data_IF_338634778368
#
_entry.id   IF_338634778368
#
_cell.length_a   1.000
_cell.length_b   1.000
_cell.length_c   1.000
_cell.angle_alpha   90.00
_cell.angle_beta   90.00
_cell.angle_gamma   90.00
#
_symmetry.space_group_name_H-M   'P 1'
#
loop_
_entity.id
_entity.type
_entity.pdbx_description
1 polymer ?
#
# COMPACT_ATOMS: atom_id res chain seq x y z
N UNK A 1 12.18 -28.30 -4.32
CA UNK A 1 10.99 -27.16 -3.42
C UNK A 1 11.53 -26.99 -1.67
N UNK A 2 11.42 -25.97 -1.04
CA UNK A 2 12.24 -25.32 -0.42
C UNK A 2 10.89 -25.10 0.84
N UNK A 3 10.94 -25.73 2.15
CA UNK A 3 9.59 -25.40 2.79
C UNK A 3 10.50 -23.84 3.62
N UNK A 4 9.56 -23.20 3.65
CA UNK A 4 9.50 -21.53 3.90
C UNK A 4 8.18 -21.34 5.02
N UNK A 5 8.38 -20.33 5.95
CA UNK A 5 7.61 -19.92 7.16
C UNK A 5 7.56 -18.56 7.35
N UNK A 6 6.69 -18.12 6.78
CA UNK A 6 6.29 -16.46 7.27
C UNK A 6 5.28 -16.65 8.08
N UNK A 7 5.22 -15.66 9.36
CA UNK A 7 4.39 -15.68 10.16
C UNK A 7 3.86 -16.85 10.87
N UNK A 8 2.58 -17.08 10.79
CA UNK A 8 2.26 -18.76 11.15
C UNK A 8 1.98 -19.13 10.00
N UNK A 9 2.29 -18.94 8.57
CA UNK A 9 1.82 -19.90 7.29
C UNK A 9 3.06 -20.79 7.12
N UNK A 10 2.81 -21.47 6.64
CA UNK A 10 3.94 -22.74 6.18
C UNK A 10 3.73 -22.69 4.57
N UNK A 11 4.84 -22.64 4.04
CA UNK A 11 4.89 -22.72 2.63
C UNK A 11 6.12 -23.72 1.80
N UNK A 12 5.36 -24.23 0.51
CA UNK A 12 6.39 -25.20 -0.40
C UNK A 12 6.82 -24.28 -1.30
N UNK A 13 7.94 -23.45 -1.13
CA UNK A 13 8.05 -22.77 -2.72
C UNK A 13 9.09 -23.51 -3.62
N UNK A 14 9.06 -23.52 -4.96
CA UNK A 14 10.44 -23.75 -6.01
C UNK A 14 11.73 -23.11 -5.17
N UNK A 15 13.21 -23.61 -5.59
CA UNK A 15 13.96 -22.69 -5.20
C UNK A 15 14.16 -22.41 -6.83
N UNK A 16 15.20 -21.34 -6.40
CA UNK A 16 15.38 -20.33 -7.61
C UNK A 16 15.80 -18.58 -7.72
N UNK A 17 16.00 -17.99 -7.75
CA UNK A 17 15.92 -16.47 -8.34
C UNK A 17 14.27 -16.25 -8.19
N UNK A 18 13.80 -15.30 -7.43
CA UNK A 18 12.25 -15.03 -7.58
C UNK A 18 12.42 -13.73 -8.85
N UNK A 19 11.64 -14.22 -9.49
CA UNK A 19 10.69 -13.75 -11.08
C UNK A 19 9.63 -13.87 -10.84
N UNK A 20 9.17 -13.17 -12.12
CA UNK A 20 7.99 -13.28 -12.43
C UNK A 20 7.39 -14.73 -13.65
N UNK A 21 8.80 -15.16 -13.53
CA UNK A 21 9.06 -16.23 -14.55
C UNK A 21 8.54 -18.17 -13.83
N UNK A 22 8.68 -17.57 -12.09
CA UNK A 22 8.49 -18.81 -11.50
C UNK A 22 7.11 -19.36 -11.48
N UNK A 23 7.15 -20.68 -10.85
CA UNK A 23 5.62 -21.41 -11.39
C UNK A 23 4.90 -20.66 -10.27
N UNK A 24 5.02 -20.70 -9.42
CA UNK A 24 4.91 -20.05 -7.84
C UNK A 24 5.68 -19.02 -7.42
N UNK A 25 4.79 -18.05 -7.42
CA UNK A 25 5.32 -16.39 -6.72
C UNK A 25 5.09 -16.33 -4.98
N UNK A 26 6.36 -16.14 -4.56
CA UNK A 26 6.53 -15.76 -3.47
C UNK A 26 7.67 -14.77 -3.69
N UNK A 27 7.53 -14.20 -2.58
CA UNK A 27 9.13 -12.95 -2.24
C UNK A 27 8.66 -12.31 -0.57
N UNK A 28 10.16 -12.91 0.08
CA UNK A 28 9.75 -12.05 1.22
C UNK A 28 9.98 -11.02 1.78
N UNK A 29 10.63 -10.37 0.60
CA UNK A 29 10.56 -8.95 0.80
C UNK A 29 9.76 -7.93 1.09
N UNK A 30 8.10 -8.93 0.82
CA UNK A 30 6.92 -8.13 1.39
C UNK A 30 6.29 -8.47 2.15
N UNK A 31 7.00 -9.47 2.82
CA UNK A 31 6.79 -9.36 4.22
C UNK A 31 5.84 -8.08 4.95
N UNK A 32 6.28 -7.32 5.20
CA UNK A 32 6.10 -6.06 6.05
C UNK A 32 4.51 -5.41 5.67
N UNK A 33 4.75 -6.01 4.00
CA UNK A 33 3.40 -5.75 3.12
C UNK A 33 2.39 -6.18 4.14
N UNK A 34 2.45 -7.35 3.99
CA UNK A 34 1.47 -8.42 4.89
C UNK A 34 0.57 -8.40 6.20
N UNK A 35 2.58 -8.13 6.99
CA UNK A 35 1.94 -7.90 8.42
C UNK A 35 1.50 -6.81 8.39
N UNK A 36 1.75 -5.86 7.70
CA UNK A 36 0.90 -3.69 7.39
C UNK A 36 -0.90 -4.21 7.60
N UNK A 37 -1.19 -5.00 6.38
CA UNK A 37 -2.56 -5.40 5.91
C UNK A 37 -3.46 -6.10 7.57
N UNK A 38 -2.31 -7.14 7.94
CA UNK A 38 -2.87 -7.94 9.14
C UNK A 38 -3.23 -7.26 10.33
N UNK A 39 -2.36 -6.09 10.68
CA UNK A 39 -2.31 -5.39 11.57
C UNK A 39 -3.67 -4.00 11.78
N UNK A 40 -3.82 -3.61 10.41
CA UNK A 40 -4.56 -3.17 9.88
C UNK A 40 -6.04 -3.75 9.72
N UNK A 41 -6.29 -4.58 9.37
CA UNK A 41 -7.69 -5.39 9.60
C UNK A 41 -8.35 -5.59 10.82
N UNK A 42 -7.12 -5.99 12.00
CA UNK A 42 -7.16 -6.07 13.77
C UNK A 42 -7.59 -4.72 13.86
N UNK A 43 -7.05 -3.27 14.16
CA UNK A 43 -7.51 -2.39 14.44
C UNK A 43 -8.57 -2.00 13.74
N UNK A 44 -8.95 -1.99 12.69
CA UNK A 44 -10.20 -1.95 12.02
C UNK A 44 -11.27 -2.46 13.02
N UNK A 45 -11.11 -3.68 13.68
CA UNK A 45 -12.04 -4.44 14.24
C UNK A 45 -13.51 -4.94 13.86
N UNK A 46 -13.30 -5.01 12.10
CA UNK A 46 -14.42 -5.37 11.41
C UNK A 46 -14.46 -7.01 11.91
N UNK A 47 -16.03 -7.34 11.83
CA UNK A 47 -16.30 -8.96 11.77
C UNK A 47 -16.77 -9.75 10.59
N UNK A 48 -16.46 -10.81 10.32
CA UNK A 48 -17.30 -11.82 9.24
C UNK A 48 -17.22 -10.73 7.99
N UNK A 49 -15.98 -10.62 7.55
CA UNK A 49 -14.76 -10.32 6.35
C UNK A 49 -15.24 -11.01 5.16
N UNK A 50 -15.74 -11.02 3.75
CA UNK A 50 -15.47 -11.42 3.14
C UNK A 50 -14.27 -10.64 2.30
N UNK A 51 -12.78 -11.34 1.91
CA UNK A 51 -11.65 -11.28 1.72
C UNK A 51 -11.11 -12.09 0.19
N UNK A 52 -11.44 -10.58 -0.72
CA UNK A 52 -10.75 -11.53 -2.18
C UNK A 52 -9.22 -10.81 -2.74
N UNK A 53 -8.65 -12.13 -2.67
CA UNK A 53 -7.37 -12.33 -3.11
C UNK A 53 -7.53 -12.41 -4.81
N UNK A 54 -7.50 -11.41 -5.60
CA UNK A 54 -7.85 -11.70 -7.28
C UNK A 54 -6.21 -12.50 -8.01
N UNK A 55 -5.28 -12.04 -6.91
CA UNK A 55 -3.83 -12.23 -7.42
C UNK A 55 -3.05 -13.12 -6.16
N UNK A 56 -3.72 -14.09 -5.68
CA UNK A 56 -2.90 -14.84 -4.76
C UNK A 56 -1.67 -15.24 -4.71
N UNK A 57 -0.69 -15.62 -5.67
CA UNK A 57 0.75 -16.01 -6.07
C UNK A 57 0.33 -17.55 -5.43
N UNK A 58 1.69 -17.48 -4.24
CA UNK A 58 1.30 -18.72 -3.39
C UNK A 58 0.35 -18.93 -2.27
N UNK A 59 -0.31 -18.03 -1.83
CA UNK A 59 -1.73 -17.84 -1.33
C UNK A 59 -1.37 -17.55 0.22
N UNK A 60 -0.04 -17.23 0.34
CA UNK A 60 0.54 -16.47 1.57
C UNK A 60 -0.14 -15.50 2.20
N UNK A 61 -0.76 -14.28 1.65
CA UNK A 61 -1.55 -13.39 1.99
C UNK A 61 -2.63 -13.80 2.71
N UNK A 62 -3.46 -14.49 2.15
CA UNK A 62 -4.71 -15.06 2.62
C UNK A 62 -4.66 -16.53 4.01
N UNK A 63 -3.47 -17.18 3.43
CA UNK A 63 -3.19 -18.01 4.88
C UNK A 63 -2.65 -17.31 6.19
N UNK A 64 -1.83 -16.57 5.98
CA UNK A 64 -1.60 -15.56 7.05
C UNK A 64 -2.59 -14.92 7.91
N UNK A 65 -3.45 -14.30 6.63
CA UNK A 65 -4.93 -13.42 7.38
C UNK A 65 -5.59 -14.58 8.00
N UNK A 66 -6.04 -15.99 7.31
CA UNK A 66 -6.80 -17.04 8.35
C UNK A 66 -5.84 -17.68 9.78
N UNK A 67 -5.03 -17.00 9.60
CA UNK A 67 -4.01 -18.04 11.03
C UNK A 67 -3.66 -17.18 12.26
N UNK A 68 -3.58 -15.93 11.56
CA UNK A 68 -3.15 -14.94 12.45
C UNK A 68 -4.35 -13.62 12.33
N UNK A 69 -5.50 -14.05 12.30
CA UNK A 69 -6.76 -12.67 12.44
C UNK A 69 -7.32 -14.03 13.05
N UNK A 70 -8.13 -13.38 14.13
CA UNK A 70 -9.22 -13.95 15.00
C UNK A 70 -10.16 -14.37 13.74
N UNK A 71 -10.89 -15.40 14.41
CA UNK A 71 -11.73 -16.36 13.39
C UNK A 71 -13.05 -15.65 13.49
N UNK A 72 -13.31 -14.47 14.32
CA UNK A 72 -14.95 -13.88 14.68
C UNK A 72 -14.66 -12.73 13.21
N UNK A 73 -13.79 -12.37 12.65
CA UNK A 73 -13.28 -11.48 11.86
C UNK A 73 -13.13 -11.98 10.52
N UNK A 74 -12.76 -12.90 9.88
CA UNK A 74 -12.74 -13.76 8.86
C UNK A 74 -14.35 -14.23 8.60
N UNK A 75 -15.21 -13.91 7.50
CA UNK A 75 -16.08 -15.16 6.91
C UNK A 75 -15.54 -15.59 6.10
N UNK A 76 -14.81 -14.96 4.99
CA UNK A 76 -14.52 -16.18 4.22
C UNK A 76 -13.32 -15.21 3.12
N UNK A 77 -12.24 -16.10 2.54
CA UNK A 77 -11.33 -15.69 2.18
C UNK A 77 -11.40 -16.35 0.71
N UNK A 78 -11.50 -15.52 -0.41
CA UNK A 78 -11.53 -15.91 -1.63
C UNK A 78 -10.03 -16.06 -2.05
N UNK A 79 -9.09 -17.18 -2.66
CA UNK A 79 -7.97 -16.90 -4.01
C UNK A 79 -8.31 -17.15 -4.99
N UNK A 80 -7.70 -16.10 -5.76
CA UNK A 80 -7.83 -16.45 -7.30
C UNK A 80 -6.23 -16.33 -7.55
N UNK A 81 -5.86 -17.11 -9.21
CA UNK A 81 -4.58 -16.66 -9.90
C UNK A 81 -5.11 -17.20 -10.86
N UNK A 82 -4.36 -16.98 -12.31
CA UNK A 82 -4.68 -17.01 -13.22
C UNK A 82 -3.77 -18.03 -13.58
N UNK A 83 -2.66 -18.45 -13.01
CA UNK A 83 -1.61 -19.57 -13.17
C UNK A 83 -2.17 -21.03 -12.04
N UNK A 84 -2.51 -21.90 -13.20
CA UNK A 84 -2.76 -22.93 -12.79
C UNK A 84 -1.97 -23.68 -11.49
N UNK A 85 -0.86 -23.58 -11.80
CA UNK A 85 0.32 -23.78 -10.85
C UNK A 85 0.41 -23.13 -9.73
N UNK A 86 -0.41 -21.67 -9.70
CA UNK A 86 0.03 -20.74 -8.57
C UNK A 86 -1.31 -21.24 -7.84
N UNK A 87 -2.61 -22.04 -8.44
CA UNK A 87 -3.84 -22.19 -7.77
C UNK A 87 -2.86 -23.75 -7.26
N UNK A 88 -2.40 -24.50 -7.70
CA UNK A 88 -2.39 -25.84 -7.18
C UNK A 88 -1.62 -25.89 -5.96
N UNK A 89 -0.15 -25.14 -5.91
CA UNK A 89 0.70 -24.36 -5.02
C UNK A 89 -0.43 -23.73 -3.70
N UNK A 90 -1.47 -22.84 -4.02
CA UNK A 90 -2.49 -22.70 -3.09
C UNK A 90 -3.13 -23.58 -2.34
N UNK A 91 -3.89 -24.55 -3.09
CA UNK A 91 -4.69 -26.08 -2.61
C UNK A 91 -3.40 -26.66 -1.47
N UNK A 92 -2.29 -26.91 -2.12
CA UNK A 92 -1.05 -27.42 -0.93
C UNK A 92 -0.86 -26.73 0.10
N UNK A 93 -0.78 -25.31 -0.06
CA UNK A 93 -0.38 -24.69 1.30
C UNK A 93 -1.86 -24.27 2.38
N UNK A 94 -2.92 -24.79 1.78
CA UNK A 94 -4.44 -24.60 2.37
C UNK A 94 -4.36 -25.96 3.28
N UNK A 95 -3.60 -26.69 2.73
CA UNK A 95 -3.73 -28.41 3.45
C UNK A 95 -2.47 -28.46 4.38
N UNK A 96 -1.44 -28.11 4.20
CA UNK A 96 -0.68 -28.17 4.64
C UNK A 96 -0.94 -26.95 6.21
N UNK A 97 -1.36 -26.07 5.64
CA UNK A 97 -1.45 -25.36 7.09
C UNK A 97 -3.11 -25.49 7.68
N UNK A 98 -3.74 -26.47 7.72
CA UNK A 98 -4.57 -26.89 8.79
C UNK A 98 -5.98 -25.85 7.99
N UNK A 99 -5.93 -25.32 6.96
CA UNK A 99 -7.18 -24.19 6.56
C UNK A 99 -8.54 -24.90 6.20
N UNK A 100 -9.51 -24.74 6.94
CA UNK A 100 -10.68 -25.15 6.55
C UNK A 100 -10.86 -24.94 5.21
N UNK A 101 -11.45 -25.68 4.38
CA UNK A 101 -12.09 -25.21 2.94
C UNK A 101 -13.62 -24.70 3.13
N UNK A 102 -14.55 -24.74 4.75
CA UNK A 102 -15.40 -24.09 4.58
C UNK A 102 -15.39 -22.80 4.16
N UNK A 103 -13.61 -22.40 5.19
CA UNK A 103 -13.63 -20.52 4.95
C UNK A 103 -13.16 -19.96 3.95
N UNK A 104 -12.82 -20.93 2.35
CA UNK A 104 -12.37 -20.42 1.38
C UNK A 104 -12.57 -21.26 -0.21
N UNK A 105 -12.38 -20.47 -0.96
CA UNK A 105 -12.83 -20.70 -2.20
C UNK A 105 -11.58 -20.35 -2.99
N UNK A 106 -11.33 -21.28 -3.93
CA UNK A 106 -10.00 -21.22 -4.93
C UNK A 106 -10.36 -21.31 -6.31
N UNK A 107 -10.44 -20.03 -7.08
CA UNK A 107 -10.46 -19.57 -8.85
C UNK A 107 -9.11 -19.82 -9.27
N UNK A 108 -9.07 -20.41 -10.35
CA UNK A 108 -8.15 -20.30 -11.74
C UNK A 108 -9.01 -19.39 -12.99
N UNK A 109 -8.57 -17.72 -12.60
CA UNK A 109 -9.37 -17.02 -13.63
C UNK A 109 -8.51 -15.67 -13.45
N UNK A 110 -8.74 -14.88 -14.82
CA UNK A 110 -8.52 -13.50 -14.89
C UNK A 110 -8.92 -13.16 -13.95
N UNK A 111 -8.09 -12.34 -12.63
CA UNK A 111 -7.74 -11.02 -11.96
C UNK A 111 -9.62 -10.20 -12.36
N UNK A 112 -9.76 -9.78 -13.50
CA UNK A 112 -10.86 -8.88 -13.53
C UNK A 112 -12.27 -10.12 -13.96
N UNK A 113 -12.03 -11.54 -14.39
CA UNK A 113 -13.24 -11.89 -14.32
C UNK A 113 -13.84 -12.23 -13.12
N UNK A 114 -13.00 -12.67 -12.40
CA UNK A 114 -12.97 -13.36 -11.24
C UNK A 114 -13.76 -11.83 -10.39
N UNK A 115 -13.56 -10.88 -10.32
CA UNK A 115 -14.40 -9.72 -9.61
C UNK A 115 -15.45 -9.74 -10.25
N UNK A 116 -15.55 -9.18 -11.32
CA UNK A 116 -17.16 -9.57 -12.17
C UNK A 116 -17.92 -10.24 -12.00
N UNK A 117 -17.64 -11.31 -11.59
CA UNK A 117 -18.47 -12.64 -11.11
C UNK A 117 -18.76 -12.71 -9.56
N UNK A 118 -18.28 -12.03 -9.18
CA UNK A 118 -18.56 -11.67 -7.69
C UNK A 118 -20.05 -10.86 -7.72
N UNK A 119 -20.35 -11.37 -5.86
CA UNK A 119 -21.57 -10.13 -5.41
C UNK A 119 -20.45 -9.12 -4.62
N UNK A 120 -19.45 -9.03 -4.52
CA UNK A 120 -18.79 -7.97 -4.12
C UNK A 120 -17.90 -8.42 -2.37
N UNK A 121 -16.82 -7.78 -2.31
CA UNK A 121 -15.98 -8.27 -0.70
C UNK A 121 -15.72 -6.64 0.31
N UNK A 122 -15.81 -7.30 1.17
CA UNK A 122 -15.56 -6.64 2.35
C UNK A 122 -14.32 -6.06 2.24
N UNK A 123 -13.08 -6.73 1.96
CA UNK A 123 -11.66 -6.50 1.51
C UNK A 123 -11.32 -6.83 0.11
N UNK A 124 -10.34 -6.29 -0.68
CA UNK A 124 -9.98 -6.92 -1.67
C UNK A 124 -8.54 -6.42 -1.67
N UNK A 125 -7.38 -7.40 -2.11
CA UNK A 125 -6.48 -6.50 -2.12
C UNK A 125 -5.34 -7.29 -3.51
N UNK A 126 -5.38 -5.96 -4.05
CA UNK A 126 -4.52 -5.88 -5.55
C UNK A 126 -3.37 -5.83 -5.10
N UNK A 127 -2.28 -6.87 -5.67
CA UNK A 127 -0.90 -6.85 -5.81
C UNK A 127 -0.54 -7.70 -6.43
N UNK A 128 0.11 -7.09 -7.17
CA UNK A 128 0.12 -7.16 -9.01
C UNK A 128 1.80 -7.24 -9.00
N UNK A 129 2.16 -7.54 -10.17
CA UNK A 129 3.37 -7.31 -10.38
C UNK A 129 3.09 -6.23 -11.76
N UNK A 130 4.22 -4.84 -10.91
CA UNK A 130 4.05 -3.72 -11.89
C UNK A 130 2.69 -3.00 -11.71
N UNK A 131 2.36 -2.87 -12.33
CA UNK A 131 0.79 -0.93 -11.92
C UNK A 131 -0.54 -2.16 -11.80
N UNK A 132 -1.02 -1.70 -10.75
CA UNK A 132 -2.37 -2.30 -10.63
C UNK A 132 -3.31 -1.78 -11.54
N UNK A 133 -3.33 -0.80 -12.05
CA UNK A 133 -4.10 -0.38 -13.01
C UNK A 133 -5.11 -1.32 -13.94
N UNK A 134 -5.23 -2.44 -14.37
CA UNK A 134 -5.82 -2.72 -14.93
C UNK A 134 -6.68 -3.37 -14.10
N UNK A 135 -6.48 -3.80 -13.09
CA UNK A 135 -7.41 -4.92 -11.86
C UNK A 135 -8.25 -3.50 -11.28
N UNK A 136 -7.77 -2.24 -11.51
CA UNK A 136 -8.42 -1.52 -10.57
C UNK A 136 -10.01 -0.84 -10.44
N UNK A 137 -10.55 -0.64 -11.77
CA UNK A 137 -11.82 -0.62 -12.14
C UNK A 137 -12.65 -1.65 -11.35
N UNK A 138 -12.43 -2.95 -11.79
CA UNK A 138 -13.60 -4.09 -11.30
C UNK A 138 -13.27 -3.96 -9.50
N UNK A 139 -12.11 -3.78 -9.40
CA UNK A 139 -11.86 -3.22 -7.34
C UNK A 139 -13.01 -2.73 -7.14
N UNK A 140 -12.77 -1.48 -8.04
CA UNK A 140 -13.66 -0.34 -7.51
C UNK A 140 -14.95 -0.72 -7.45
N UNK A 141 -15.40 -1.24 -8.43
CA UNK A 141 -16.79 -1.86 -8.62
C UNK A 141 -17.12 -2.49 -7.38
N UNK A 142 -16.59 -3.39 -7.14
CA UNK A 142 -16.81 -4.53 -5.93
C UNK A 142 -16.52 -4.55 -4.78
N UNK A 143 -15.41 -3.77 -4.27
CA UNK A 143 -15.17 -3.21 -3.14
C UNK A 143 -16.91 -2.67 -2.26
N UNK A 144 -17.20 -3.33 -1.25
CA UNK A 144 -18.53 -3.03 -0.49
C UNK A 144 -18.23 -1.81 0.01
N UNK A 145 -19.50 -1.15 0.44
CA UNK A 145 -19.82 0.65 1.47
C UNK A 145 -18.48 0.18 2.77
N UNK A 146 -18.16 1.03 3.22
CA UNK A 146 -16.91 0.38 3.97
C UNK A 146 -15.76 -0.68 3.85
N UNK A 147 -15.78 -1.18 2.63
CA UNK A 147 -14.51 -2.24 2.15
C UNK A 147 -13.29 -1.50 2.39
N UNK A 148 -12.26 -2.46 2.54
CA UNK A 148 -10.99 -1.89 2.38
C UNK A 148 -10.11 -2.64 0.93
N UNK A 149 -9.85 -1.59 0.39
CA UNK A 149 -8.99 -1.87 -0.83
C UNK A 149 -7.60 -1.66 -0.58
N UNK A 150 -6.67 -2.92 -0.33
CA UNK A 150 -5.32 -2.71 -0.76
C UNK A 150 -5.02 -2.54 -2.05
N UNK A 151 -4.10 -2.09 -2.52
CA UNK A 151 -3.96 -1.56 -3.68
C UNK A 151 -1.77 -1.95 -3.38
N UNK A 152 -1.07 -2.45 -4.30
CA UNK A 152 0.20 -2.63 -4.57
C UNK A 152 0.85 -2.01 -5.78
N UNK A 153 1.58 -1.17 -6.00
CA UNK A 153 2.20 -0.92 -7.32
C UNK A 153 4.27 -1.28 -7.05
N UNK A 154 4.64 -1.86 -7.61
CA UNK A 154 5.80 -2.25 -7.97
C UNK A 154 6.67 -1.73 -9.01
N UNK A 155 5.66 -0.86 -10.25
CA UNK A 155 6.21 -0.15 -11.04
C UNK A 155 6.86 1.29 -10.48
N UNK A 156 7.55 0.94 -9.95
CA UNK A 156 7.96 2.67 -9.12
C UNK A 156 9.09 3.51 -9.98
N UNK A 157 9.80 2.78 -11.06
CA UNK A 157 10.12 3.68 -11.76
C UNK A 157 9.28 4.72 -12.49
N UNK A 158 8.24 4.32 -13.03
CA UNK A 158 7.14 5.21 -13.40
C UNK A 158 6.84 6.22 -12.42
N UNK A 159 6.39 5.67 -11.30
CA UNK A 159 6.09 7.00 -10.43
C UNK A 159 6.93 7.98 -10.17
N UNK A 160 8.34 7.08 -10.06
CA UNK A 160 9.80 8.16 -9.74
C UNK A 160 10.13 8.60 -10.33
N UNK A 161 9.39 8.89 -11.40
CA UNK A 161 9.75 9.84 -12.18
C UNK A 161 10.97 9.68 -13.91
N UNK A 162 11.52 8.21 -13.69
CA UNK A 162 12.44 7.93 -14.51
C UNK A 162 12.05 7.48 -15.64
N UNK A 163 10.86 7.15 -15.78
CA UNK A 163 9.80 7.15 -17.18
C UNK A 163 8.68 8.03 -17.33
N UNK A 164 8.67 9.66 -17.24
CA UNK A 164 7.60 10.64 -17.43
C UNK A 164 6.87 10.24 -18.18
N UNK A 165 7.02 10.06 -19.17
CA UNK A 165 6.11 9.88 -20.84
C UNK A 165 5.08 8.67 -20.29
N UNK A 166 5.90 7.42 -19.84
CA UNK A 166 5.16 6.35 -19.10
C UNK A 166 4.18 6.55 -17.80
N UNK A 167 4.74 7.17 -16.90
CA UNK A 167 3.89 7.44 -15.95
C UNK A 167 2.87 8.10 -16.66
N UNK A 168 2.62 9.13 -17.25
CA UNK A 168 1.73 10.20 -17.65
C UNK A 168 0.31 9.28 -18.41
N UNK A 169 0.58 8.26 -19.31
CA UNK A 169 0.13 7.35 -19.61
C UNK A 169 -0.86 6.38 -18.95
N UNK A 170 0.25 5.65 -17.82
CA UNK A 170 -0.39 5.12 -16.88
C UNK A 170 -1.44 5.56 -15.73
N UNK A 171 -0.66 6.56 -15.38
CA UNK A 171 -1.16 7.24 -14.22
C UNK A 171 -1.72 8.64 -14.71
N UNK A 172 -1.83 9.58 -15.59
CA UNK A 172 -2.35 10.53 -15.81
C UNK A 172 -1.97 11.77 -14.93
N UNK A 173 -0.65 11.85 -14.60
CA UNK A 173 -0.25 12.55 -13.69
C UNK A 173 1.44 12.61 -14.39
N UNK A 174 1.97 14.00 -13.86
CA UNK A 174 3.55 14.26 -14.48
C UNK A 174 4.24 13.89 -13.21
N UNK A 175 5.05 12.99 -13.29
CA UNK A 175 6.28 12.68 -11.72
C UNK A 175 7.15 13.81 -11.61
N UNK A 176 7.71 13.62 -10.25
CA UNK A 176 8.59 13.76 -9.91
C UNK A 176 10.42 13.18 -10.30
N UNK A 177 11.33 13.76 -10.20
CA UNK A 177 12.91 12.96 -10.38
C UNK A 177 13.69 13.57 -9.57
N UNK A 178 13.47 13.69 -8.37
CA UNK A 178 14.32 14.25 -7.34
C UNK A 178 14.26 13.56 -5.84
N UNK A 179 14.83 14.30 -4.97
CA UNK A 179 14.83 12.92 -3.96
C UNK A 179 13.43 12.65 -2.96
N UNK A 180 12.51 13.58 -3.61
CA UNK A 180 10.84 13.69 -3.07
C UNK A 180 10.29 12.51 -3.81
N UNK A 181 10.81 11.96 -4.74
CA UNK A 181 10.09 11.07 -5.54
C UNK A 181 9.20 10.54 -5.24
N UNK A 182 9.49 9.42 -3.93
CA UNK A 182 9.19 8.51 -3.49
C UNK A 182 8.03 8.99 -3.25
N UNK A 183 7.39 9.94 -2.09
CA UNK A 183 5.97 10.84 -1.89
C UNK A 183 5.45 11.10 -3.15
N UNK A 184 6.06 11.68 -3.93
CA UNK A 184 5.25 12.35 -5.08
C UNK A 184 4.54 11.21 -5.98
N UNK A 185 5.36 10.04 -6.15
CA UNK A 185 4.78 8.90 -6.82
C UNK A 185 3.94 8.09 -6.07
N UNK A 186 3.80 8.22 -5.09
CA UNK A 186 2.63 7.54 -3.68
C UNK A 186 1.62 8.54 -3.90
N UNK A 187 1.73 9.36 -3.99
CA UNK A 187 0.71 10.42 -3.97
C UNK A 187 -0.20 10.38 -5.37
N UNK A 188 0.91 10.25 -6.32
CA UNK A 188 0.21 9.94 -7.76
C UNK A 188 -0.56 8.68 -7.84
N UNK A 189 -0.04 7.74 -7.38
CA UNK A 189 -1.00 6.52 -7.56
C UNK A 189 -2.01 6.51 -6.59
N UNK A 190 -2.07 6.95 -5.36
CA UNK A 190 -3.05 7.33 -4.80
C UNK A 190 -4.46 7.95 -5.49
N UNK A 191 -4.10 9.41 -5.92
CA UNK A 191 -4.92 10.10 -6.94
C UNK A 191 -5.09 9.21 -7.76
N UNK A 192 -4.69 8.52 -9.07
CA UNK A 192 -5.33 7.61 -9.48
C UNK A 192 -6.14 6.30 -9.49
N UNK A 193 -6.19 5.79 -8.48
CA UNK A 193 -6.81 5.43 -7.62
C UNK A 193 -8.26 6.22 -7.02
N UNK A 194 -8.12 7.03 -6.48
CA UNK A 194 -9.04 7.94 -6.58
C UNK A 194 -10.16 8.34 -7.36
N UNK A 195 -9.50 8.77 -8.64
CA UNK A 195 -9.85 8.99 -10.00
C UNK A 195 -10.99 7.77 -10.20
N UNK A 196 -10.16 6.45 -9.99
CA UNK A 196 -11.36 5.44 -10.84
C UNK A 196 -12.28 5.09 -9.80
N UNK A 197 -12.23 5.08 -8.46
CA UNK A 197 -13.31 5.12 -7.45
C UNK A 197 -14.57 6.42 -7.75
N UNK A 198 -13.74 7.13 -7.98
CA UNK A 198 -15.14 8.43 -7.86
C UNK A 198 -16.33 8.30 -8.98
N UNK A 199 -15.73 7.70 -10.65
CA UNK A 199 -16.92 7.32 -11.52
C UNK A 199 -17.89 6.20 -11.05
N UNK A 200 -17.65 5.56 -9.73
CA UNK A 200 -18.69 5.05 -9.34
C UNK A 200 -19.18 5.85 -7.94
N UNK A 201 -19.59 6.69 -7.22
CA UNK A 201 -19.79 7.45 -6.42
C UNK A 201 -18.90 6.57 -4.76
N UNK A 202 -17.86 6.32 -5.23
CA UNK A 202 -16.63 5.48 -4.26
C UNK A 202 -15.99 7.02 -3.64
N UNK A 203 -15.75 7.16 -2.33
CA UNK A 203 -14.45 7.94 -1.75
C UNK A 203 -13.83 7.06 -1.40
N UNK A 204 -12.35 6.86 -1.84
CA UNK A 204 -11.24 5.58 -1.64
C UNK A 204 -10.16 6.96 -0.79
N UNK A 205 -11.01 6.52 0.69
CA UNK A 205 -9.96 6.97 2.22
C UNK A 205 -8.37 6.33 2.58
N UNK A 206 -7.75 7.48 2.17
CA UNK A 206 -5.92 6.53 2.64
C UNK A 206 -6.16 6.19 3.72
N UNK A 207 -6.12 5.25 4.59
CA UNK A 207 -6.18 4.64 5.99
C UNK A 207 -4.51 4.29 6.16
N UNK A 208 -3.50 3.92 5.44
CA UNK A 208 -2.70 2.97 5.61
C UNK A 208 -1.25 3.29 4.02
N UNK A 209 -0.54 4.13 4.14
CA UNK A 209 0.32 4.44 2.58
C UNK A 209 1.51 4.55 3.19
N UNK A 210 2.60 3.55 2.23
CA UNK A 210 4.07 3.91 2.38
C UNK A 210 4.89 3.52 0.92
N UNK A 211 5.67 4.29 0.98
CA UNK A 211 6.80 3.50 0.00
C UNK A 211 7.82 2.25 1.32
N UNK A 212 8.50 1.59 -0.12
CA UNK A 212 9.78 1.09 0.11
C UNK A 212 10.51 0.89 -0.85
N UNK A 213 11.80 0.48 -1.48
CA UNK A 213 12.67 0.45 -2.18
C UNK A 213 12.29 -0.45 -3.44
N UNK A 214 11.39 -1.36 -2.95
CA UNK A 214 10.56 -1.96 -4.42
C UNK A 214 9.73 -1.43 -4.33
N UNK A 215 8.69 -1.48 -3.87
CA UNK A 215 7.13 -1.44 -4.08
C UNK A 215 6.54 0.29 -3.25
N UNK A 216 5.09 0.77 -3.36
CA UNK A 216 4.71 1.55 -2.95
C UNK A 216 3.27 0.69 -2.94
N UNK A 217 2.56 0.92 -1.49
CA UNK A 217 1.78 0.68 -0.79
C UNK A 217 0.45 1.46 -0.12
N UNK A 218 -0.49 1.17 -0.83
CA UNK A 218 -2.10 2.13 -0.01
C UNK A 218 -2.93 1.18 0.15
N UNK A 219 -3.75 1.17 1.77
CA UNK A 219 -4.49 0.84 1.70
C UNK A 219 -6.00 1.76 2.01
N UNK A 220 -7.18 1.63 1.46
CA UNK A 220 -8.02 2.70 1.32
C UNK A 220 -9.21 2.41 1.91
N UNK A 221 -10.14 2.78 2.95
CA UNK A 221 -11.39 2.38 2.88
C UNK A 221 -12.06 3.16 1.72
N UNK A 222 -12.87 2.36 1.81
CA UNK A 222 -13.90 2.88 0.59
C UNK A 222 -15.33 3.77 1.39
N UNK A 223 -15.21 4.41 1.46
CA UNK A 223 -17.11 5.36 1.47
C UNK A 223 -17.78 5.58 0.45
N UNK A 224 -19.18 4.93 0.50
CA UNK A 224 -20.24 5.24 -0.35
C UNK A 224 -20.74 6.77 -0.71
N UNK A 225 -20.81 7.95 -1.56
CA UNK A 225 -21.46 9.10 -1.55
C UNK A 225 -20.80 9.66 -2.77
N UNK A 226 -21.39 10.60 -3.20
CA UNK A 226 -21.38 11.50 -4.63
C UNK A 226 -20.69 12.65 -4.07
N UNK A 227 -21.24 13.18 -2.23
CA UNK A 227 -20.50 14.33 -1.80
C UNK A 227 -19.04 13.71 -1.29
N UNK A 228 -18.97 12.82 -0.73
CA UNK A 228 -17.66 12.57 -0.07
C UNK A 228 -16.47 12.08 -1.75
N UNK A 229 -16.97 11.44 -2.47
CA UNK A 229 -16.01 11.52 -3.95
C UNK A 229 -15.81 12.82 -4.46
N UNK A 230 -16.61 13.89 -4.59
CA UNK A 230 -16.68 15.27 -4.58
C UNK A 230 -15.50 16.05 -3.75
N UNK A 231 -15.50 15.60 -2.52
CA UNK A 231 -15.19 16.27 -1.63
C UNK A 231 -12.85 15.63 -1.82
N UNK A 232 -13.11 14.27 -2.05
CA UNK A 232 -11.90 13.87 -2.49
C UNK A 232 -11.01 14.39 -3.49
N UNK A 233 -11.89 14.73 -4.54
CA UNK A 233 -11.36 15.35 -5.87
C UNK A 233 -11.08 16.59 -5.90
N UNK A 234 -11.59 17.12 -4.67
CA UNK A 234 -10.86 18.91 -4.43
C UNK A 234 -9.47 18.80 -3.70
N UNK A 235 -9.07 17.83 -3.06
CA UNK A 235 -7.89 17.38 -2.60
C UNK A 235 -6.53 16.81 -3.64
N UNK A 236 -7.49 17.38 -5.01
CA UNK A 236 -6.07 16.98 -5.92
C UNK A 236 -5.35 18.08 -6.37
N UNK A 237 -3.97 18.37 -6.93
CA UNK A 237 -3.99 19.37 -7.18
C UNK A 237 -1.78 18.99 -7.58
N UNK A 238 -1.48 19.80 -8.05
CA UNK A 238 0.31 19.90 -8.28
C UNK A 238 0.86 20.43 -6.86
N UNK A 239 2.42 19.95 -7.07
CA UNK A 239 3.75 19.39 -6.14
C UNK A 239 4.69 20.15 -7.39
N UNK A 240 5.67 21.61 -6.93
CA UNK A 240 6.44 21.56 -7.40
C UNK A 240 6.88 21.16 -9.40
N UNK A 241 6.00 21.32 -9.72
CA UNK A 241 5.45 21.00 -11.30
C UNK A 241 5.09 19.48 -11.31
N UNK A 242 5.03 18.60 -10.27
CA UNK A 242 4.41 17.30 -10.47
C UNK A 242 3.09 17.04 -10.37
N UNK A 243 2.19 16.32 -10.59
CA UNK A 243 1.01 15.97 -10.19
C UNK A 243 -0.02 15.65 -12.11
N UNK A 244 -1.18 16.08 -11.37
CA UNK A 244 -2.47 16.14 -10.09
C UNK A 244 -1.84 14.92 -9.18
N UNK A 245 -1.23 14.95 -8.16
CA UNK A 245 -1.76 14.64 -7.04
C UNK A 245 -2.63 14.34 -5.83
N UNK A 246 -2.53 13.15 -4.79
CA UNK A 246 -2.98 13.43 -3.64
C UNK A 246 -2.57 14.58 -2.50
N UNK A 247 -3.12 15.59 -2.48
CA UNK A 247 -2.25 16.24 -1.25
C UNK A 247 -2.79 16.52 -0.36
N UNK A 248 -3.96 16.02 0.56
CA UNK A 248 -4.00 15.92 1.92
C UNK A 248 -3.51 13.96 2.31
N UNK A 249 -3.94 13.98 3.99
CA UNK A 249 -3.08 12.96 4.70
C UNK A 249 -2.93 11.76 4.30
N UNK A 250 -1.71 10.58 4.44
CA UNK A 250 -1.33 9.92 4.04
C UNK A 250 -1.81 8.77 4.56
N UNK A 251 -2.21 9.39 5.80
CA UNK A 251 -2.26 7.95 7.18
C UNK A 251 -3.71 8.42 7.99
N UNK A 252 -4.61 7.27 8.16
CA UNK A 252 -5.53 7.72 9.15
C UNK A 252 -4.96 7.45 10.28
N UNK A 253 -4.29 8.72 11.13
CA UNK A 253 -3.79 8.91 12.53
C UNK A 253 -4.27 7.54 13.62
N UNK A 254 -5.96 8.17 13.50
CA UNK A 254 -6.53 7.55 15.00
C UNK A 254 -6.84 6.11 14.38
N UNK A 255 -6.66 5.17 13.10
CA UNK A 255 -7.04 3.55 13.29
C UNK A 255 -5.30 3.24 12.94
N UNK A 256 -4.26 3.77 12.49
CA UNK A 256 -3.39 3.03 12.84
C UNK A 256 -2.60 2.78 14.52
N UNK A 257 -3.01 4.13 14.58
CA UNK A 257 -3.11 4.02 16.47
C UNK A 257 -2.91 3.01 17.12
N UNK A 258 -4.09 2.15 17.01
CA UNK A 258 -4.49 0.88 17.46
C UNK A 258 -4.16 -0.03 16.53
N UNK A 259 -3.25 -0.12 15.70
CA UNK A 259 -2.07 -1.23 15.35
C UNK A 259 -1.34 -1.29 16.20
N UNK A 260 -0.48 -2.75 16.46
CA UNK A 260 0.59 -3.09 17.36
C UNK A 260 1.21 -2.08 17.16
N UNK A 261 2.03 -1.34 17.80
CA UNK A 261 2.96 -0.31 18.06
C UNK A 261 4.52 -1.12 17.65
N UNK A 262 5.37 -0.74 16.92
CA UNK A 262 6.70 -0.31 16.72
C UNK A 262 7.28 1.08 15.95
N UNK A 263 8.41 0.88 16.01
CA UNK A 263 9.15 2.13 15.40
C UNK A 263 8.87 2.56 14.05
N UNK A 264 8.00 1.85 12.71
CA UNK A 264 7.86 2.17 12.05
C UNK A 264 6.01 2.83 11.85
N UNK A 265 5.40 2.23 12.77
CA UNK A 265 4.10 2.84 13.00
C UNK A 265 4.25 4.38 13.67
N UNK A 266 5.17 3.97 14.69
CA UNK A 266 5.39 5.19 15.72
C UNK A 266 5.90 6.40 14.80
N UNK A 267 6.67 6.21 13.78
CA UNK A 267 7.08 6.95 13.07
C UNK A 267 6.27 7.81 12.07
N UNK A 268 5.38 6.91 11.76
CA UNK A 268 4.01 7.18 10.52
C UNK A 268 3.01 7.78 11.72
N UNK A 269 2.67 7.40 12.58
CA UNK A 269 1.77 8.90 13.61
C UNK A 269 2.53 10.11 13.90
N UNK A 270 3.84 9.67 13.91
CA UNK A 270 4.43 11.01 14.26
C UNK A 270 4.24 12.64 12.81
N UNK A 271 4.86 11.39 12.18
CA UNK A 271 5.40 12.35 10.54
C UNK A 271 3.73 13.43 9.92
N UNK A 272 4.30 14.31 10.40
CA UNK A 272 3.51 15.62 9.97
C UNK A 272 2.44 15.30 8.18
N UNK A 273 1.41 16.05 8.01
CA UNK A 273 0.87 15.62 7.19
C UNK A 273 0.88 17.02 6.01
N UNK A 274 1.99 16.86 5.76
CA UNK A 274 2.86 18.18 4.62
C UNK A 274 3.35 17.62 3.70
N UNK A 275 3.14 17.76 2.22
CA UNK A 275 3.45 17.20 1.15
C UNK A 275 5.03 17.85 0.80
N UNK A 276 5.48 16.55 0.43
CA UNK A 276 6.81 16.86 0.02
C UNK A 276 7.88 16.83 1.75
N UNK A 277 9.35 16.11 1.15
CA UNK A 277 10.14 16.18 2.49
C UNK A 277 11.07 16.90 2.20
N UNK A 278 12.33 17.08 2.92
CA UNK A 278 13.52 17.43 2.40
C UNK A 278 14.70 16.56 3.06
N UNK A 279 15.19 15.80 1.79
CA UNK A 279 16.69 15.23 2.19
C UNK A 279 17.90 15.81 2.88
N UNK A 280 18.02 15.88 3.51
CA UNK A 280 19.28 16.55 4.57
C UNK A 280 20.66 16.68 3.61
N UNK A 281 20.68 15.12 3.10
CA UNK A 281 21.87 14.71 2.15
C UNK A 281 21.61 15.32 1.21
N UNK A 282 21.07 16.01 0.85
CA UNK A 282 20.65 16.88 -0.52
C UNK A 282 20.92 18.01 -0.41
N UNK A 283 21.29 18.46 1.12
CA UNK A 283 21.70 19.86 1.35
C UNK A 283 23.35 19.81 1.52
N UNK A 284 23.49 20.91 0.84
CA UNK A 284 25.04 20.82 0.85
C UNK A 284 25.46 21.91 2.46
N UNK A 285 26.19 21.04 3.35
CA UNK A 285 26.62 21.61 4.72
C UNK A 285 28.06 21.48 4.59
N UNK A 286 28.55 21.91 5.40
CA UNK A 286 30.10 22.36 5.74
C UNK A 286 30.34 20.55 6.55
N UNK A 287 29.50 20.74 7.66
CA UNK A 287 29.54 19.15 8.11
C UNK A 287 28.37 18.69 8.04
N UNK A 288 27.88 17.31 7.96
CA UNK A 288 26.17 16.94 7.30
C UNK A 288 25.96 17.01 8.84
N UNK A 289 24.84 17.09 9.45
CA UNK A 289 24.54 17.65 10.94
C UNK A 289 23.91 16.18 11.16
N UNK A 290 23.86 15.69 12.68
CA UNK A 290 22.63 14.49 12.87
C UNK A 290 21.19 15.04 12.88
N UNK A 291 20.46 14.05 11.95
CA UNK A 291 18.77 14.50 11.97
C UNK A 291 18.54 14.51 13.24
N UNK A 292 18.84 14.43 14.77
CA UNK A 292 18.29 14.59 15.87
C UNK A 292 18.64 16.01 16.30
N UNK A 293 19.54 16.12 15.82
CA UNK A 293 20.06 18.29 16.29
C UNK A 293 19.47 19.01 15.56
N UNK A 294 19.55 18.56 13.92
CA UNK A 294 17.93 19.40 12.91
C UNK A 294 16.78 19.31 13.51
N UNK A 295 15.93 18.10 14.29
CA UNK A 295 14.75 18.10 14.24
C UNK A 295 15.06 18.97 16.07
N UNK A 296 15.82 18.93 16.89
CA UNK A 296 15.92 20.09 18.00
C UNK A 296 15.96 21.46 17.48
N UNK A 297 16.65 21.86 16.65
CA UNK A 297 17.10 23.49 16.39
C UNK A 297 15.74 23.58 15.78
N UNK A 298 15.08 23.17 14.59
CA UNK A 298 13.70 23.57 14.18
C UNK A 298 12.62 23.48 15.00
N UNK A 299 12.33 22.22 15.83
CA UNK A 299 11.39 22.51 16.82
C UNK A 299 11.77 23.87 17.80
N UNK A 300 12.74 24.10 18.63
CA UNK A 300 12.95 25.38 19.23
C UNK A 300 12.69 26.51 18.83
N UNK A 301 13.23 26.74 17.20
CA UNK A 301 12.56 27.60 16.03
C UNK A 301 10.85 27.52 16.46
N UNK A 302 10.10 27.01 16.53
CA UNK A 302 8.81 26.54 16.62
C UNK A 302 8.15 26.24 15.36
N UNK A 303 9.21 25.77 14.44
CA UNK A 303 8.72 24.61 13.13
C UNK A 303 8.11 23.16 14.00
N UNK A 304 7.49 22.49 12.93
CA UNK A 304 6.84 21.49 12.67
C UNK A 304 8.06 20.29 12.02
N UNK A 305 8.78 19.68 12.56
CA UNK A 305 9.81 18.95 12.23
C UNK A 305 9.69 17.56 12.59
N UNK A 306 9.63 16.37 11.50
CA UNK A 306 10.05 14.86 11.97
C UNK A 306 10.46 14.14 11.33
N UNK A 307 10.90 13.02 11.59
CA UNK A 307 11.97 11.96 10.39
C UNK A 307 10.22 11.57 9.74
N UNK A 308 10.85 11.29 8.27
CA UNK A 308 9.77 10.39 7.45
C UNK A 308 10.20 8.90 7.40
N UNK A 309 9.10 8.57 6.88
CA UNK A 309 9.46 7.14 6.58
C UNK A 309 10.03 6.40 4.98
N UNK A 310 10.07 7.67 4.15
CA UNK A 310 10.69 7.67 2.25
C UNK A 310 11.39 7.63 2.48
N UNK A 311 12.70 8.22 3.13
CA UNK A 311 13.71 8.37 3.02
C UNK A 311 14.42 8.77 4.53
N UNK A 312 15.71 7.37 4.86
CA UNK A 312 16.18 7.53 6.20
C UNK A 312 17.18 8.89 6.16
N UNK A 313 17.57 9.86 5.41
CA UNK A 313 18.21 11.33 5.34
C UNK A 313 17.84 12.07 5.72
N UNK A 314 16.19 12.05 5.54
CA UNK A 314 14.82 13.33 5.13
C UNK A 314 14.12 13.45 6.60
N UNK A 315 14.00 14.35 6.44
CA UNK A 315 12.94 15.38 7.73
C UNK A 315 11.66 15.66 6.70
N UNK A 316 10.04 15.95 7.77
CA UNK A 316 9.47 16.83 7.30
C UNK A 316 9.12 17.86 7.84
N UNK A 317 8.92 19.30 7.02
CA UNK A 317 9.11 20.55 8.20
C UNK A 317 8.50 21.49 7.18
N UNK A 318 7.66 22.29 8.19
CA UNK A 318 7.33 23.55 7.57
C UNK A 318 8.46 25.06 7.29
N UNK A 319 9.74 24.46 7.72
CA UNK A 319 10.50 25.21 7.67
C UNK A 319 11.17 24.99 5.98
N UNK A 320 11.25 26.59 5.30
CA UNK A 320 11.28 26.87 4.22
C UNK A 320 12.64 26.77 3.37
N UNK A 321 13.81 27.06 4.82
CA UNK A 321 14.84 27.38 4.04
C UNK A 321 16.09 26.03 5.72
N UNK A 322 15.73 24.69 5.75
CA UNK A 322 16.07 24.17 6.33
C UNK A 322 18.19 24.60 6.74
N UNK A 323 18.29 24.75 6.21
CA UNK A 323 19.92 24.89 5.97
C UNK A 323 19.99 26.67 6.46
N UNK A 324 19.77 27.35 6.62
CA UNK A 324 19.64 28.57 7.23
C UNK A 324 19.43 28.72 8.39
N UNK A 325 18.02 28.27 8.46
CA UNK A 325 17.84 27.94 10.09
C UNK A 325 18.41 26.83 11.03
N UNK A 326 19.58 26.33 10.75
CA UNK A 326 20.44 25.40 11.26
C UNK A 326 21.66 26.08 11.50
N UNK A 327 22.20 27.00 10.86
CA UNK A 327 23.40 27.97 10.45
C UNK A 327 23.46 28.66 11.97
#
# INVERSE_FOLDING_TARGET
>A
MKETIEGKARLCIPEGKISKQLPVFYNPVMEKNRTLMIELLRALGKKKLNIALPLAGSGIRGIRMLKELPASLIAHVSFNDYSEAAVAAIKKHLLINNVPKTKTTITCADANLFLIKSKGFDVIDIDPFGTPIPFLDEACKKISRGGVLGVTATDTALLCGTYPKACLRTYWAEPLHTPEMYEVGLRILIRKVQLIGAQYDKALLPLLSYSSDHYMRVVFLSEKGKSKADETLKLHGGYKGAGPLWLSQLQNKQIISKMRKNLFIDMLIAEPDIVGYTDLHSIDFKEQPKIKEVLAVLKRKGFIAERTHFLATAIKTNCPDVKAAIS
#
